data_IF_613310635695
#
_entry.id   IF_613310635695
#
_cell.length_a   1.000
_cell.length_b   1.000
_cell.length_c   1.000
_cell.angle_alpha   90.00
_cell.angle_beta   90.00
_cell.angle_gamma   90.00
#
_symmetry.space_group_name_H-M   'P 1'
#
loop_
_entity.id
_entity.type
_entity.pdbx_description
1 polymer ?
#
# COMPACT_ATOMS: atom_id res chain seq x y z
N UNK A 1 -21.12 32.19 -58.20
CA UNK A 1 -21.80 33.50 -58.51
C UNK A 1 -22.54 33.33 -56.62
N UNK A 2 -21.43 34.94 -55.94
CA UNK A 2 -22.54 34.89 -55.11
C UNK A 2 -22.12 34.70 -53.63
N UNK A 3 -22.21 35.15 -52.35
CA UNK A 3 -21.73 36.02 -52.04
C UNK A 3 -21.30 35.82 -50.36
N UNK A 4 -20.18 36.55 -49.95
CA UNK A 4 -20.11 36.91 -48.51
C UNK A 4 -21.32 36.85 -47.38
N UNK A 5 -21.48 36.62 -45.77
CA UNK A 5 -21.20 37.45 -45.11
C UNK A 5 -21.45 37.29 -43.69
N UNK A 6 -19.91 37.36 -42.91
CA UNK A 6 -20.08 37.31 -41.24
C UNK A 6 -20.58 38.60 -41.18
N UNK A 7 -20.87 38.81 -39.54
CA UNK A 7 -20.37 38.34 -38.30
C UNK A 7 -21.41 38.31 -37.35
N UNK A 8 -21.09 38.37 -35.89
CA UNK A 8 -19.87 38.60 -34.69
C UNK A 8 -19.70 38.04 -33.75
N UNK A 9 -18.65 38.16 -33.26
CA UNK A 9 -18.56 38.23 -31.58
C UNK A 9 -18.73 39.18 -30.87
N UNK A 10 -19.18 39.39 -29.62
CA UNK A 10 -18.79 40.15 -28.35
C UNK A 10 -17.99 39.67 -27.30
N UNK A 11 -16.88 39.49 -26.77
CA UNK A 11 -16.55 39.69 -25.81
C UNK A 11 -16.91 40.81 -25.12
N UNK A 12 -16.75 40.51 -23.00
CA UNK A 12 -17.21 41.31 -22.38
C UNK A 12 -16.59 41.08 -21.15
N UNK A 13 -15.37 41.64 -20.54
CA UNK A 13 -14.61 40.84 -19.20
C UNK A 13 -15.47 41.44 -18.12
N UNK A 14 -15.00 41.11 -16.85
CA UNK A 14 -15.93 41.52 -15.76
C UNK A 14 -14.69 41.35 -14.90
N UNK A 15 -14.11 42.45 -14.24
CA UNK A 15 -12.64 42.59 -13.41
C UNK A 15 -13.61 42.39 -11.86
N UNK A 16 -12.77 43.14 -11.01
CA UNK A 16 -12.54 43.19 -9.63
C UNK A 16 -13.43 41.97 -8.82
N UNK A 17 -12.72 41.62 -7.30
CA UNK A 17 -11.89 42.38 -6.65
C UNK A 17 -11.18 41.85 -5.74
N UNK A 18 -10.45 42.83 -5.20
CA UNK A 18 -9.03 42.19 -4.24
C UNK A 18 -9.22 42.67 -3.58
N UNK A 19 -9.16 42.51 -1.89
CA UNK A 19 -9.16 43.24 -0.52
C UNK A 19 -8.69 42.30 0.27
N UNK A 20 -7.54 42.77 1.17
CA UNK A 20 -6.59 41.83 2.32
C UNK A 20 -7.06 42.33 3.40
N UNK A 21 -7.17 41.78 4.77
CA UNK A 21 -6.87 42.23 6.16
C UNK A 21 -7.82 41.20 7.22
N UNK A 22 -7.19 40.84 8.27
CA UNK A 22 -6.66 41.59 9.63
C UNK A 22 -6.01 41.02 9.71
N UNK A 23 -4.92 41.36 10.56
CA UNK A 23 -4.11 40.67 11.69
C UNK A 23 -5.40 40.12 12.69
N UNK A 24 -4.76 38.74 13.63
CA UNK A 24 -4.64 38.70 14.82
C UNK A 24 -3.70 38.41 15.32
N UNK A 25 -2.56 38.96 16.46
CA UNK A 25 -1.47 37.62 17.15
C UNK A 25 -1.72 38.44 18.46
N UNK A 26 -1.53 37.39 18.82
CA UNK A 26 -1.19 36.96 20.58
C UNK A 26 -0.83 35.43 20.63
N UNK A 27 0.53 35.39 21.22
CA UNK A 27 1.54 36.26 22.20
C UNK A 27 1.38 35.17 23.60
N UNK A 28 1.97 34.40 24.04
CA UNK A 28 1.57 33.21 24.97
C UNK A 28 3.22 32.38 24.53
N UNK A 29 4.22 32.93 24.94
CA UNK A 29 5.60 32.53 25.44
C UNK A 29 5.54 31.70 27.26
N UNK A 30 5.27 30.78 27.47
CA UNK A 30 5.34 30.20 29.02
C UNK A 30 6.27 28.93 29.16
N UNK A 31 7.00 28.51 29.32
CA UNK A 31 7.77 27.60 30.21
C UNK A 31 6.93 25.64 29.61
N UNK A 32 8.17 25.41 29.02
CA UNK A 32 8.67 24.14 29.31
C UNK A 32 9.30 23.80 30.17
N UNK A 33 8.35 23.19 30.92
CA UNK A 33 9.24 22.57 32.34
C UNK A 33 9.99 21.00 31.98
N UNK A 34 10.95 20.93 32.59
CA UNK A 34 12.12 19.75 32.01
C UNK A 34 12.11 18.95 33.21
N UNK A 35 11.03 17.79 32.67
CA UNK A 35 10.87 16.44 33.97
C UNK A 35 10.77 15.55 32.95
N UNK A 36 11.64 14.85 32.26
CA UNK A 36 11.87 13.47 31.86
C UNK A 36 12.28 12.47 32.76
N UNK A 37 11.93 12.12 33.59
CA UNK A 37 12.41 10.92 34.37
C UNK A 37 12.35 9.83 33.71
N UNK A 38 13.24 9.49 32.19
CA UNK A 38 13.65 8.46 32.54
C UNK A 38 14.87 7.48 32.45
N UNK A 39 14.65 6.68 34.01
CA UNK A 39 14.98 5.53 33.83
C UNK A 39 15.25 4.41 33.29
N UNK A 40 16.62 3.86 32.66
CA UNK A 40 16.39 3.07 31.52
C UNK A 40 17.11 3.38 30.23
N UNK A 41 17.98 4.01 29.73
CA UNK A 41 18.66 3.44 28.87
C UNK A 41 19.76 2.73 28.60
N UNK A 42 19.94 1.58 28.51
CA UNK A 42 21.42 0.68 28.28
C UNK A 42 22.23 1.40 27.51
N UNK A 43 23.30 2.06 27.78
CA UNK A 43 24.68 2.27 27.22
C UNK A 43 25.20 1.42 26.90
N UNK A 44 25.04 0.87 25.04
CA UNK A 44 25.97 0.54 24.51
C UNK A 44 26.69 1.36 23.46
N UNK A 45 28.13 0.81 24.25
CA UNK A 45 29.34 1.57 23.17
C UNK A 45 29.45 1.66 22.34
N UNK A 46 28.95 1.84 21.55
CA UNK A 46 29.86 2.07 19.56
C UNK A 46 31.36 1.76 19.73
N UNK A 47 32.29 0.73 19.40
CA UNK A 47 33.42 0.36 19.23
C UNK A 47 34.10 1.17 17.87
N UNK A 48 35.18 1.65 17.79
CA UNK A 48 36.14 2.43 17.10
C UNK A 48 35.87 1.63 15.75
N UNK A 49 35.85 2.34 14.46
CA UNK A 49 35.89 1.74 12.65
C UNK A 49 37.67 1.72 12.78
N UNK A 50 38.00 0.89 11.94
CA UNK A 50 39.55 0.75 11.40
C UNK A 50 38.84 0.18 10.32
N UNK A 51 39.10 0.46 9.20
CA UNK A 51 39.46 0.16 7.50
C UNK A 51 40.35 -0.54 7.29
N UNK A 52 40.65 -1.69 6.35
CA UNK A 52 41.11 -2.04 5.42
C UNK A 52 40.06 -2.97 3.87
N UNK A 53 40.56 -1.41 2.90
CA UNK A 53 40.21 -1.78 1.73
C UNK A 53 40.90 -3.09 0.91
N UNK A 54 40.02 -3.84 0.62
CA UNK A 54 40.22 -4.59 -0.96
C UNK A 54 39.47 -5.06 -1.97
N UNK A 55 39.58 -4.83 -3.22
CA UNK A 55 39.15 -5.41 -4.19
C UNK A 55 39.00 -6.70 -4.43
N UNK A 56 37.66 -7.16 -5.34
CA UNK A 56 37.65 -8.42 -6.25
C UNK A 56 36.84 -9.25 -6.53
N UNK A 57 36.19 -9.40 -7.16
CA UNK A 57 35.77 -10.91 -8.20
C UNK A 57 34.57 -11.64 -7.48
N UNK A 58 33.38 -12.15 -8.33
CA UNK A 58 32.24 -12.93 -8.05
C UNK A 58 32.62 -14.48 -8.38
N UNK A 59 32.28 -15.42 -7.76
CA UNK A 59 31.96 -16.84 -7.84
C UNK A 59 30.83 -17.26 -7.22
N UNK A 60 30.03 -17.65 -8.06
CA UNK A 60 28.68 -18.93 -7.26
C UNK A 60 29.29 -20.05 -6.78
N UNK A 61 28.63 -20.60 -5.75
CA UNK A 61 28.05 -22.20 -5.61
C UNK A 61 27.67 -22.37 -3.95
N UNK A 62 26.70 -23.14 -4.36
CA UNK A 62 26.60 -24.29 -3.22
C UNK A 62 25.99 -23.58 -2.11
N UNK A 63 24.44 -23.71 -1.72
CA UNK A 63 23.95 -23.99 0.00
C UNK A 63 24.61 -25.65 0.47
N UNK A 64 25.10 -24.94 1.72
CA UNK A 64 24.84 -26.19 2.21
C UNK A 64 25.05 -26.01 4.05
N UNK A 65 23.97 -26.13 4.38
CA UNK A 65 23.85 -25.70 5.71
C UNK A 65 24.08 -26.56 6.76
N UNK A 66 25.29 -26.52 6.71
CA UNK A 66 25.63 -27.42 8.47
C UNK A 66 25.92 -26.27 9.21
N UNK A 67 24.85 -26.34 10.24
CA UNK A 67 24.78 -25.04 11.56
C UNK A 67 25.08 -25.74 12.65
N UNK A 68 26.34 -26.13 12.65
CA UNK A 68 27.09 -26.34 13.91
C UNK A 68 26.75 -24.95 15.35
N UNK A 69 25.71 -25.27 16.36
CA UNK A 69 25.75 -24.54 17.34
C UNK A 69 26.25 -24.14 17.72
N UNK A 70 27.43 -22.78 17.98
CA UNK A 70 28.00 -22.28 18.52
C UNK A 70 27.30 -21.26 20.23
N UNK A 71 27.96 -22.16 21.08
CA UNK A 71 27.31 -21.05 22.43
C UNK A 71 27.67 -20.19 22.61
N UNK A 72 27.56 -18.86 21.76
CA UNK A 72 27.32 -17.62 22.29
C UNK A 72 25.71 -17.44 22.78
N UNK A 73 25.73 -16.61 24.22
CA UNK A 73 24.68 -16.53 25.20
C UNK A 73 23.73 -15.86 24.67
N UNK A 74 23.50 -15.17 23.66
CA UNK A 74 22.11 -14.23 22.91
C UNK A 74 21.18 -15.54 23.44
N UNK A 75 19.49 -14.72 23.20
CA UNK A 75 18.43 -15.22 22.82
C UNK A 75 18.16 -15.77 21.76
N UNK A 76 18.71 -17.28 21.42
CA UNK A 76 18.18 -17.72 20.39
C UNK A 76 16.96 -18.26 20.16
N UNK A 77 16.04 -17.94 19.19
CA UNK A 77 14.77 -18.52 19.09
C UNK A 77 15.18 -19.91 18.43
N UNK A 78 15.29 -20.97 19.59
CA UNK A 78 15.19 -22.38 19.02
C UNK A 78 13.86 -22.82 18.41
N UNK A 79 13.50 -22.20 17.29
CA UNK A 79 12.99 -22.95 16.11
C UNK A 79 13.59 -23.89 15.65
N UNK A 80 13.89 -25.36 16.43
CA UNK A 80 15.08 -26.51 16.10
C UNK A 80 13.73 -26.96 14.62
N UNK A 81 14.74 -27.51 13.61
CA UNK A 81 14.21 -28.06 12.45
C UNK A 81 12.75 -28.68 12.82
N UNK A 82 11.73 -27.74 12.11
CA UNK A 82 10.72 -29.12 12.15
C UNK A 82 10.31 -29.72 11.13
N UNK A 83 10.37 -31.02 11.51
CA UNK A 83 10.30 -32.10 10.76
C UNK A 83 9.21 -31.98 9.60
N UNK A 84 9.69 -31.75 8.14
CA UNK A 84 8.43 -31.48 7.16
C UNK A 84 7.42 -33.19 7.20
N UNK A 85 6.33 -32.86 7.91
CA UNK A 85 5.52 -33.87 8.06
C UNK A 85 4.58 -33.95 6.69
N UNK A 86 5.45 -35.52 7.19
CA UNK A 86 4.75 -35.66 4.93
C UNK A 86 3.03 -35.68 4.91
N UNK A 87 3.10 -35.00 4.40
CA UNK A 87 1.40 -35.16 3.98
C UNK A 87 0.89 -33.37 4.44
N UNK A 88 1.33 -32.83 5.43
CA UNK A 88 1.06 -31.55 5.46
C UNK A 88 2.34 -30.33 4.33
N UNK A 89 1.96 -30.54 3.34
CA UNK A 89 1.90 -29.62 2.97
C UNK A 89 0.91 -28.80 3.16
N UNK A 90 1.07 -27.10 3.29
CA UNK A 90 0.48 -26.13 3.92
C UNK A 90 -0.93 -26.00 3.01
N UNK A 91 -2.01 -25.66 3.30
CA UNK A 91 -3.31 -25.22 2.74
C UNK A 91 -2.99 -24.89 1.35
N UNK A 92 -3.67 -25.51 0.29
CA UNK A 92 -2.82 -25.28 -1.24
C UNK A 92 -3.55 -24.18 -1.54
N UNK A 93 -2.72 -23.62 -2.45
CA UNK A 93 -2.92 -21.95 -2.63
C UNK A 93 -3.54 -22.09 -3.13
N UNK A 94 -4.95 -22.07 -4.05
CA UNK A 94 -5.98 -21.88 -4.95
C UNK A 94 -5.81 -21.21 -6.06
N UNK A 95 -6.00 -22.14 -7.28
CA UNK A 95 -5.55 -21.96 -8.84
C UNK A 95 -6.59 -21.60 -9.55
N UNK A 96 -8.08 -21.41 -8.42
CA UNK A 96 -9.01 -20.69 -9.68
C UNK A 96 -9.72 -20.21 -8.02
N UNK A 97 -10.50 -19.22 -8.76
CA UNK A 97 -11.18 -18.45 -7.98
C UNK A 97 -12.05 -19.31 -7.36
N UNK A 98 -12.80 -20.46 -8.26
CA UNK A 98 -13.90 -20.91 -6.85
C UNK A 98 -13.30 -21.90 -6.26
N UNK A 99 -12.06 -22.20 -6.08
CA UNK A 99 -11.28 -22.61 -5.09
C UNK A 99 -10.96 -21.75 -3.83
N UNK A 100 -11.06 -20.18 -4.10
CA UNK A 100 -10.51 -19.18 -3.34
C UNK A 100 -11.67 -19.08 -2.77
N UNK A 101 -13.02 -18.81 -2.96
CA UNK A 101 -14.02 -18.82 -2.68
C UNK A 101 -14.58 -19.64 -1.88
N UNK A 102 -14.57 -20.98 -2.14
CA UNK A 102 -14.36 -22.15 -0.86
C UNK A 102 -13.89 -22.14 0.28
N UNK A 103 -12.90 -21.52 0.16
CA UNK A 103 -11.35 -21.54 1.42
C UNK A 103 -11.53 -19.98 2.08
N UNK A 104 -10.96 -20.43 3.01
CA UNK A 104 -11.08 -19.11 4.33
C UNK A 104 -9.38 -18.60 3.71
N UNK A 105 -9.15 -17.28 3.16
CA UNK A 105 -7.84 -16.90 3.14
C UNK A 105 -7.52 -15.82 2.56
N UNK A 106 -6.55 -15.25 2.59
CA UNK A 106 -6.02 -13.71 2.32
C UNK A 106 -5.72 -14.26 0.53
N UNK A 107 -5.85 -15.23 -0.48
CA UNK A 107 -5.91 -15.50 -1.16
C UNK A 107 -7.02 -14.94 -2.29
N UNK A 108 -7.71 -14.39 -3.28
CA UNK A 108 -9.00 -14.45 -3.93
C UNK A 108 -9.00 -13.94 -5.00
N UNK A 109 -10.07 -13.25 -5.60
CA UNK A 109 -10.55 -12.88 -6.94
C UNK A 109 -11.23 -11.49 -6.77
N UNK A 110 -12.09 -10.99 -5.87
CA UNK A 110 -13.00 -10.14 -5.35
C UNK A 110 -12.37 -9.20 -3.58
N UNK A 111 -11.91 -8.02 -4.43
CA UNK A 111 -11.77 -7.27 -3.14
C UNK A 111 -11.83 -6.01 -3.26
N UNK A 112 -12.27 -5.04 -2.02
CA UNK A 112 -12.50 -3.67 -1.80
C UNK A 112 -11.77 -2.95 -0.91
N UNK A 113 -10.94 -2.22 -2.00
CA UNK A 113 -10.07 -1.18 -1.38
C UNK A 113 -10.85 0.03 -0.81
N UNK A 114 -10.57 0.77 0.26
CA UNK A 114 -10.88 2.42 0.50
C UNK A 114 -9.98 3.38 0.87
N UNK A 115 -9.96 4.66 0.16
CA UNK A 115 -9.02 5.58 0.68
C UNK A 115 -9.32 6.02 1.85
N UNK A 116 -8.44 6.11 2.92
CA UNK A 116 -8.58 6.34 4.07
C UNK A 116 -8.43 7.99 4.37
N UNK A 117 -8.80 8.46 5.56
CA UNK A 117 -8.47 9.44 6.25
C UNK A 117 -7.26 9.75 6.24
N UNK A 118 -6.37 11.17 6.57
CA UNK A 118 -5.26 10.95 6.82
C UNK A 118 -4.93 12.71 7.36
N UNK A 119 -3.95 12.64 7.94
CA UNK A 119 -3.93 13.86 9.00
C UNK A 119 -2.98 15.52 8.14
N UNK A 120 -3.36 16.54 7.93
CA UNK A 120 -2.71 17.31 7.52
C UNK A 120 -2.51 17.34 5.70
N UNK A 121 -0.76 17.77 5.58
CA UNK A 121 -0.05 17.32 4.12
C UNK A 121 -0.40 16.02 3.51
N UNK A 122 -0.55 14.73 4.12
CA UNK A 122 -0.75 13.54 3.93
C UNK A 122 -1.56 13.45 3.30
N UNK A 123 -2.74 13.61 3.25
CA UNK A 123 -4.18 13.71 2.96
C UNK A 123 -4.43 13.60 1.28
N UNK A 124 -3.63 14.43 1.04
CA UNK A 124 -3.29 14.74 -0.78
C UNK A 124 -2.20 13.88 -1.39
N UNK A 125 -1.73 12.79 -0.64
CA UNK A 125 -0.82 12.44 -1.18
C UNK A 125 -1.16 10.72 -1.94
N UNK A 126 -0.77 9.76 -2.73
CA UNK A 126 -1.14 9.04 -3.32
C UNK A 126 -1.41 7.72 -3.07
N UNK A 127 -2.93 7.90 -3.09
CA UNK A 127 -3.54 6.00 -2.48
C UNK A 127 -3.09 5.29 -3.42
N UNK A 128 -2.74 3.69 -3.27
CA UNK A 128 -2.91 3.13 -4.30
C UNK A 128 -3.00 1.31 -3.72
N UNK A 129 -3.54 0.59 -4.59
CA UNK A 129 -3.47 -0.97 -4.38
C UNK A 129 -2.67 -1.37 -4.66
N UNK A 130 -1.56 -2.00 -4.36
CA UNK A 130 -1.03 -3.29 -5.25
C UNK A 130 -1.62 -4.45 -5.08
N UNK A 131 -1.23 -5.32 -5.92
CA UNK A 131 -1.71 -6.69 -6.12
C UNK A 131 -0.79 -7.56 -6.53
N UNK A 132 -0.23 -8.92 -5.63
CA UNK A 132 0.70 -9.96 -6.28
C UNK A 132 -0.42 -11.14 -6.42
N UNK A 133 0.87 -11.39 -7.59
CA UNK A 133 -0.28 -12.91 -8.31
C UNK A 133 0.60 -14.14 -7.76
N UNK A 134 -0.29 -14.86 -6.94
CA UNK A 134 0.37 -15.93 -6.20
C UNK A 134 0.06 -17.41 -7.41
N UNK A 135 -0.06 -17.51 -8.28
CA UNK A 135 -0.40 -18.53 -8.92
C UNK A 135 1.31 -18.69 -9.72
N UNK A 136 1.82 -19.77 -9.60
CA UNK A 136 3.11 -20.35 -10.01
C UNK A 136 2.88 -20.23 -11.26
N UNK A 137 2.50 -20.65 -12.24
CA UNK A 137 2.48 -20.47 -14.05
C UNK A 137 1.47 -20.16 -14.51
N UNK A 138 0.07 -18.98 -14.07
CA UNK A 138 -0.77 -18.44 -14.49
C UNK A 138 -0.58 -16.60 -14.41
N UNK A 139 -1.07 -16.55 -15.62
CA UNK A 139 -0.97 -14.57 -15.56
C UNK A 139 -2.18 -14.51 -15.50
N UNK A 140 -2.15 -13.38 -14.14
CA UNK A 140 -3.70 -13.04 -13.70
C UNK A 140 -4.22 -11.10 -14.41
N UNK A 141 -5.20 -11.14 -15.03
CA UNK A 141 -5.50 -10.12 -15.69
C UNK A 141 -6.57 -9.81 -14.25
N UNK A 142 -6.21 -8.36 -13.89
CA UNK A 142 -6.81 -7.69 -12.60
C UNK A 142 -7.31 -6.39 -13.51
N UNK A 143 -8.28 -5.73 -13.03
CA UNK A 143 -9.06 -4.60 -13.17
C UNK A 143 -9.63 -3.77 -11.85
N UNK A 144 -9.70 -2.42 -11.71
CA UNK A 144 -9.75 -1.87 -10.82
C UNK A 144 -10.97 -0.75 -11.08
N UNK A 145 -12.20 -0.63 -10.42
CA UNK A 145 -13.42 -0.34 -10.76
C UNK A 145 -13.75 0.56 -9.22
N UNK A 146 -14.51 1.94 -9.76
CA UNK A 146 -14.92 2.58 -9.10
C UNK A 146 -16.56 2.69 -8.87
N UNK A 147 -17.75 2.66 -7.74
CA UNK A 147 -18.81 3.03 -8.14
C UNK A 147 -19.40 4.24 -8.79
N UNK A 148 -19.70 4.43 -10.14
CA UNK A 148 -20.37 5.59 -10.61
C UNK A 148 -22.40 5.73 -10.70
N UNK A 149 -22.10 6.51 -9.51
CA UNK A 149 -24.07 5.90 -9.38
C UNK A 149 -23.90 5.00 -9.05
N UNK A 150 -25.01 4.51 -10.11
CA UNK A 150 -25.87 2.41 -10.09
C UNK A 150 -24.76 1.77 -10.54
N UNK A 151 -23.86 2.30 -11.22
CA UNK A 151 -23.26 1.07 -12.16
C UNK A 151 -21.42 1.06 -11.68
N UNK A 152 -20.72 -0.18 -11.77
CA UNK A 152 -19.39 0.40 -11.49
C UNK A 152 -18.73 0.20 -13.03
N UNK A 153 -17.61 1.40 -13.22
CA UNK A 153 -16.63 1.82 -14.18
C UNK A 153 -15.60 1.34 -13.98
N UNK A 154 -14.85 0.84 -14.74
CA UNK A 154 -13.54 0.56 -14.69
C UNK A 154 -12.52 1.39 -15.24
N UNK A 155 -11.45 1.82 -13.70
CA UNK A 155 -10.64 3.64 -13.64
C UNK A 155 -9.69 3.09 -13.75
N UNK A 156 -8.32 1.46 -13.89
CA UNK A 156 -7.72 1.22 -14.28
C UNK A 156 -7.51 -0.27 -14.67
N UNK A 157 -6.22 -0.91 -15.66
CA UNK A 157 -6.24 -1.77 -15.83
C UNK A 157 -7.57 -2.05 -17.39
N UNK A 158 -7.70 -3.39 -17.98
CA UNK A 158 -6.91 -4.54 -17.03
C UNK A 158 -5.64 -4.55 -17.31
N UNK A 159 -4.91 -4.91 -16.63
CA UNK A 159 -3.47 -4.87 -16.43
C UNK A 159 -3.19 -6.52 -16.14
N UNK A 160 -2.32 -7.17 -16.84
CA UNK A 160 -1.55 -8.53 -16.73
C UNK A 160 -0.38 -9.00 -16.03
N UNK A 161 -0.51 -9.10 -15.00
CA UNK A 161 0.37 -9.52 -14.08
C UNK A 161 0.45 -10.92 -14.09
N UNK A 162 2.20 -11.02 -14.65
CA UNK A 162 3.04 -12.06 -14.32
C UNK A 162 2.79 -13.12 -13.54
N UNK A 163 3.10 -14.27 -13.68
CA UNK A 163 2.91 -15.38 -12.71
C UNK A 163 4.01 -15.46 -10.94
N UNK A 164 3.86 -15.06 -10.01
CA UNK A 164 4.79 -14.52 -9.08
C UNK A 164 5.37 -13.18 -9.05
N UNK A 165 4.14 -12.37 -9.54
CA UNK A 165 4.89 -11.19 -9.67
C UNK A 165 3.78 -10.12 -8.96
N UNK A 166 3.96 -8.93 -8.95
CA UNK A 166 3.49 -7.73 -8.73
C UNK A 166 2.93 -6.86 -9.41
N UNK A 167 1.56 -6.14 -9.71
CA UNK A 167 1.48 -4.83 -9.84
C UNK A 167 0.70 -3.40 -8.86
N UNK A 168 1.33 -2.06 -9.08
CA UNK A 168 0.58 -1.21 -8.53
C UNK A 168 -0.27 -0.46 -9.51
N UNK A 169 -1.61 -0.42 -8.51
CA UNK A 169 -2.58 0.79 -8.97
C UNK A 169 -2.88 1.82 -8.42
N UNK A 170 -2.13 2.90 -8.94
CA UNK A 170 -2.13 3.93 -8.55
C UNK A 170 -3.70 4.69 -8.53
N UNK A 171 -4.29 4.94 -7.90
CA UNK A 171 -5.95 5.22 -7.96
C UNK A 171 -6.34 6.99 -7.56
N UNK A 172 -7.26 7.43 -7.99
CA UNK A 172 -7.99 8.98 -8.05
C UNK A 172 -8.17 8.99 -6.25
N UNK A 173 -7.88 10.18 -5.77
CA UNK A 173 -8.10 10.79 -4.47
C UNK A 173 -9.56 10.35 -4.42
N UNK A 174 -10.07 9.50 -2.97
CA UNK A 174 -11.82 9.72 -3.21
C UNK A 174 -11.48 9.39 -1.46
N UNK A 175 -10.91 9.53 -1.01
CA UNK A 175 -10.76 10.18 0.48
C UNK A 175 -11.96 10.37 1.11
N UNK A 176 -12.38 10.08 2.81
CA UNK A 176 -13.59 10.37 3.74
C UNK A 176 -13.07 11.39 4.71
N UNK A 177 -13.38 12.51 4.44
CA UNK A 177 -12.98 13.53 5.91
C UNK A 177 -13.89 12.83 7.16
N UNK A 178 -12.57 12.94 8.25
CA UNK A 178 -13.38 11.99 9.33
C UNK A 178 -14.10 11.19 9.42
N UNK A 179 -14.64 10.44 10.55
CA UNK A 179 -15.34 9.12 10.77
C UNK A 179 -17.24 9.25 9.93
N UNK A 180 -17.14 8.76 8.57
CA UNK A 180 -18.10 8.60 7.92
C UNK A 180 -18.71 7.06 6.85
N UNK A 181 -19.19 6.89 6.52
CA UNK A 181 -20.29 5.68 5.69
C UNK A 181 -19.96 6.58 4.03
N UNK A 182 -18.98 6.46 3.20
CA UNK A 182 -19.28 7.17 1.94
C UNK A 182 -19.86 6.19 1.01
N UNK A 183 -20.98 6.32 0.55
CA UNK A 183 -21.82 5.13 0.08
C UNK A 183 -21.40 4.89 -1.43
N UNK A 184 -20.53 4.48 -2.05
CA UNK A 184 -19.88 3.86 -3.30
C UNK A 184 -18.13 4.39 -2.73
N UNK A 185 -18.18 4.77 -1.81
CA UNK A 185 -16.67 5.22 -1.13
C UNK A 185 -15.59 4.22 -1.99
N UNK A 186 -15.90 3.12 -2.20
CA UNK A 186 -14.82 2.08 -2.34
C UNK A 186 -14.33 1.53 -4.09
N UNK A 187 -12.83 1.16 -3.76
CA UNK A 187 -12.36 0.50 -4.91
C UNK A 187 -12.58 -1.04 -5.32
N UNK A 188 -13.45 -1.19 -6.22
CA UNK A 188 -13.64 -2.92 -6.34
C UNK A 188 -12.42 -3.15 -7.27
N UNK A 189 -11.52 -4.29 -6.91
CA UNK A 189 -10.39 -4.97 -7.54
C UNK A 189 -11.11 -6.24 -7.84
N UNK A 190 -10.68 -6.68 -9.16
CA UNK A 190 -11.63 -8.19 -9.48
C UNK A 190 -10.36 -8.75 -10.50
N UNK A 191 -10.11 -9.98 -10.08
CA UNK A 191 -9.05 -10.68 -11.43
C UNK A 191 -9.57 -12.36 -11.62
N UNK A 192 -9.19 -12.73 -12.44
CA UNK A 192 -9.90 -13.92 -13.14
C UNK A 192 -8.96 -15.18 -12.98
N UNK A 193 -7.67 -15.03 -11.87
CA UNK A 193 -7.14 -15.62 -10.89
C UNK A 193 -6.83 -15.58 -9.37
N UNK A 194 -6.57 -16.69 -8.81
CA UNK A 194 -6.51 -15.76 -7.44
C UNK A 194 -5.03 -15.00 -7.05
N UNK A 195 -5.56 -13.58 -6.68
CA UNK A 195 -4.50 -12.84 -6.13
C UNK A 195 -4.09 -12.43 -4.44
N UNK A 196 -3.34 -11.98 -3.69
CA UNK A 196 -3.75 -11.09 -3.13
C UNK A 196 -3.87 -9.52 -3.12
N UNK A 197 -4.27 -8.81 -2.42
CA UNK A 197 -4.72 -7.75 -2.70
C UNK A 197 -4.04 -6.51 -0.89
N UNK A 198 -3.22 -5.13 -1.74
CA UNK A 198 -2.93 -5.02 -0.43
C UNK A 198 -3.35 -3.37 -0.48
N UNK A 199 -3.38 -2.66 0.32
CA UNK A 199 -3.88 -0.72 0.06
C UNK A 199 -2.49 -0.04 0.97
N UNK A 200 -2.34 0.83 0.12
CA UNK A 200 -1.78 1.72 0.84
C UNK A 200 -1.91 3.35 0.72
N UNK A 201 -2.12 3.91 2.22
CA UNK A 201 -2.36 5.41 2.14
C UNK A 201 -1.05 6.00 2.89
N UNK A 202 -0.20 6.82 2.36
CA UNK A 202 -0.20 6.85 1.17
C UNK A 202 1.05 5.47 0.39
N UNK A 203 1.08 5.19 -1.15
CA UNK A 203 2.16 4.47 -1.32
C UNK A 203 3.57 4.86 -1.08
N UNK A 204 4.16 6.56 -1.18
CA UNK A 204 5.07 6.09 -0.70
C UNK A 204 5.26 6.88 0.65
N UNK A 205 5.60 5.74 1.45
CA UNK A 205 5.37 5.97 3.15
C UNK A 205 7.00 6.74 3.41
N UNK A 206 8.25 7.04 2.29
CA UNK A 206 9.44 7.25 3.21
C UNK A 206 9.10 8.71 2.92
N UNK A 207 8.25 9.88 2.28
CA UNK A 207 8.15 10.89 2.50
C UNK A 207 7.20 11.57 3.69
N UNK A 208 6.20 10.68 4.02
CA UNK A 208 5.31 10.43 4.63
C UNK A 208 5.61 9.85 6.27
N UNK A 209 5.02 11.30 7.36
CA UNK A 209 4.97 10.72 8.61
C UNK A 209 4.09 9.91 9.09
N UNK A 210 3.38 9.33 8.69
CA UNK A 210 2.37 7.96 8.45
C UNK A 210 2.12 7.47 6.97
N UNK A 211 2.16 5.90 7.47
CA UNK A 211 2.44 5.13 6.31
C UNK A 211 1.37 3.66 6.89
N UNK A 212 0.26 3.61 6.57
CA UNK A 212 -0.89 2.53 6.36
C UNK A 212 -0.81 1.95 5.18
N UNK A 213 -0.31 0.84 5.42
CA UNK A 213 -0.35 -0.69 4.19
C UNK A 213 -1.58 -1.47 5.29
N UNK A 214 -2.27 -2.04 4.66
CA UNK A 214 -3.07 -2.85 4.85
C UNK A 214 -3.61 -4.15 3.71
N UNK A 215 -3.75 -5.14 4.79
CA UNK A 215 -3.56 -6.52 3.32
C UNK A 215 -5.51 -6.33 3.18
N UNK A 216 -5.65 -6.53 2.29
CA UNK A 216 -7.58 -6.72 1.93
C UNK A 216 -7.85 -7.93 1.61
N UNK A 217 -8.89 -8.53 2.91
CA UNK A 217 -9.60 -9.32 2.45
C UNK A 217 -10.58 -9.51 1.62
N UNK A 218 -10.26 -10.81 0.51
CA UNK A 218 -11.28 -11.30 -0.06
C UNK A 218 -12.78 -11.53 0.38
N UNK A 219 -13.66 -11.30 -0.73
CA UNK A 219 -15.61 -10.86 -0.26
C UNK A 219 -15.51 -12.44 0.52
N UNK A 220 -15.28 -14.02 0.37
CA UNK A 220 -15.90 -14.62 0.12
C UNK A 220 -15.42 -15.20 2.23
N UNK A 221 -14.39 -13.76 2.36
CA UNK A 221 -13.78 -14.42 4.36
C UNK A 221 -14.63 -13.06 4.76
N UNK A 222 -15.66 -12.25 4.27
CA UNK A 222 -16.14 -11.57 5.03
C UNK A 222 -17.67 -11.88 5.76
N UNK A 223 -18.44 -13.11 5.45
CA UNK A 223 -19.58 -13.34 6.36
C UNK A 223 -19.04 -15.05 7.34
N UNK A 224 -19.03 -14.54 8.26
CA UNK A 224 -18.22 -15.59 9.75
C UNK A 224 -18.66 -15.31 10.91
#
# INVERSE_FOLDING_TARGET
MASLTGPSHPALPVLLACLPGLLAACGGDDGRGDELGVDGIYSATLGTADDPSSTSESSDSADTSSGTSSDDGGLKLDIGMLPDIPGQQGPIIPETCVQAEAGLSTVGCLFYGVDLDSHDAVENQQFAIAVSNVQENQVATVQVEQKQGNSWGVISGPTMVQALDLAIFNLPAFSQDDSGIKAGGAYRVSSDVPIIAYQFNPIDGASSYLSDASMLYPVPTWDH
#
